data_IF_341470567214
#
_entry.id   IF_341470567214
#
_cell.length_a   1.000
_cell.length_b   1.000
_cell.length_c   1.000
_cell.angle_alpha   90.00
_cell.angle_beta   90.00
_cell.angle_gamma   90.00
#
_symmetry.space_group_name_H-M   'P 1'
#
loop_
_entity.id
_entity.type
_entity.pdbx_description
1 polymer ?
#
# COMPACT_ATOMS: atom_id res chain seq x y z
N UNK A 1 -23.69 -9.91 2.65
CA UNK A 1 -23.42 -10.75 1.22
C UNK A 1 -23.93 -9.17 -0.26
N UNK A 2 -23.56 -7.52 -0.13
CA UNK A 2 -23.61 -6.49 -0.86
C UNK A 2 -22.31 -5.96 -1.00
N UNK A 3 -21.55 -6.47 -0.75
CA UNK A 3 -20.09 -5.55 -0.86
C UNK A 3 -19.31 -5.83 -2.12
N UNK A 4 -19.17 -7.16 -2.35
CA UNK A 4 -18.37 -8.23 -3.22
C UNK A 4 -19.06 -7.43 -5.06
N UNK A 5 -20.11 -6.72 -5.35
CA UNK A 5 -20.06 -6.73 -6.33
C UNK A 5 -20.37 -5.23 -7.15
N UNK A 6 -19.29 -4.08 -6.35
CA UNK A 6 -19.34 -2.82 -6.81
C UNK A 6 -18.10 -3.11 -7.43
N UNK A 7 -16.73 -3.88 -7.00
CA UNK A 7 -15.77 -3.96 -7.33
C UNK A 7 -15.27 -5.21 -8.26
N UNK A 8 -15.91 -6.47 -8.12
CA UNK A 8 -15.88 -7.48 -9.03
C UNK A 8 -15.08 -8.19 -9.64
N UNK A 9 -15.32 -6.56 -10.95
CA UNK A 9 -14.48 -6.71 -12.29
C UNK A 9 -13.20 -5.88 -12.28
N UNK A 10 -12.73 -5.29 -10.85
CA UNK A 10 -11.52 -4.16 -10.48
C UNK A 10 -10.21 -5.08 -10.19
N UNK A 11 -9.38 -5.08 -10.80
CA UNK A 11 -8.13 -5.70 -10.18
C UNK A 11 -7.53 -5.17 -9.09
N UNK A 12 -7.23 -6.03 -7.95
CA UNK A 12 -6.46 -5.42 -6.64
C UNK A 12 -5.31 -5.08 -7.00
N UNK A 13 -4.27 -4.44 -7.64
CA UNK A 13 -3.89 -2.92 -8.16
C UNK A 13 -4.49 -1.77 -8.59
N UNK A 14 -5.58 -2.15 -9.38
CA UNK A 14 -6.79 -0.41 -9.37
C UNK A 14 -6.98 -0.21 -8.14
N UNK A 15 -7.15 -1.24 -7.77
CA UNK A 15 -8.08 -0.95 -6.00
C UNK A 15 -6.95 -0.07 -4.89
N UNK A 16 -5.92 -0.64 -5.34
CA UNK A 16 -4.77 -0.34 -4.18
C UNK A 16 -4.24 1.47 -4.52
N UNK A 17 -4.31 1.36 -5.81
CA UNK A 17 -4.03 2.72 -6.74
C UNK A 17 -4.61 3.87 -6.25
N UNK A 18 -5.55 3.41 -6.62
CA UNK A 18 -7.40 4.56 -6.21
C UNK A 18 -6.67 4.82 -4.89
N UNK A 19 -6.62 4.26 -3.43
CA UNK A 19 -6.57 4.51 -2.24
C UNK A 19 -5.26 4.89 -1.88
N UNK A 20 -4.14 5.21 -2.71
CA UNK A 20 -2.64 5.31 -2.85
C UNK A 20 -2.60 6.93 -3.26
N UNK A 21 -3.30 6.98 -4.76
CA UNK A 21 -3.54 8.49 -4.99
C UNK A 21 -4.51 9.42 -3.93
N UNK A 22 -5.76 8.97 -3.66
CA UNK A 22 -6.21 9.62 -2.94
C UNK A 22 -5.96 10.19 -1.76
N UNK A 23 -5.63 9.39 -1.01
CA UNK A 23 -5.02 9.73 0.20
C UNK A 23 -3.42 11.05 0.42
N UNK A 24 -2.57 10.73 -0.52
CA UNK A 24 -1.80 11.76 -1.01
C UNK A 24 -2.30 13.32 -1.78
N UNK A 25 -3.30 12.85 -2.88
CA UNK A 25 -3.95 14.27 -2.96
C UNK A 25 -5.07 14.96 -1.81
N UNK A 26 -5.74 14.06 -1.14
CA UNK A 26 -6.40 15.08 0.11
C UNK A 26 -5.63 15.61 0.53
N UNK A 27 -4.33 15.03 1.27
CA UNK A 27 -3.36 15.68 2.10
C UNK A 27 -2.48 16.68 1.83
N UNK A 28 -2.34 16.85 0.18
CA UNK A 28 -1.49 17.62 -0.76
C UNK A 28 -0.42 17.01 -0.83
N UNK A 29 0.28 16.13 -0.59
CA UNK A 29 1.47 15.57 -0.47
C UNK A 29 2.09 14.86 -1.77
N UNK A 30 3.48 15.27 -2.11
CA UNK A 30 4.05 14.71 -3.11
C UNK A 30 4.80 13.16 -2.76
N UNK A 31 4.65 12.26 -3.60
CA UNK A 31 4.69 10.53 -3.06
C UNK A 31 6.44 10.33 -2.99
N UNK A 32 7.35 11.75 -3.65
CA UNK A 32 8.44 11.93 -3.43
C UNK A 32 9.20 11.48 -2.23
N UNK A 33 8.37 12.12 -1.35
CA UNK A 33 8.30 11.91 0.10
C UNK A 33 8.37 11.24 0.89
N UNK A 34 7.76 9.74 0.64
CA UNK A 34 7.75 8.19 1.07
C UNK A 34 9.09 7.71 1.21
N UNK A 35 9.92 7.90 1.99
CA UNK A 35 10.64 6.25 2.20
C UNK A 35 10.48 5.48 2.39
N UNK A 36 9.31 4.93 2.33
CA UNK A 36 8.83 3.41 2.05
C UNK A 36 7.19 3.15 1.88
N UNK A 37 6.29 1.72 1.45
CA UNK A 37 5.56 1.78 1.31
C UNK A 37 5.37 -0.01 1.59
N UNK A 38 4.40 0.29 2.54
CA UNK A 38 4.02 -1.31 3.44
C UNK A 38 2.79 -1.63 3.13
N UNK A 39 2.50 -2.90 2.29
CA UNK A 39 1.01 -3.27 1.83
C UNK A 39 0.70 -4.69 2.64
N UNK A 40 -0.12 -4.72 3.29
CA UNK A 40 -1.05 -5.68 4.09
C UNK A 40 -1.69 -6.42 2.86
N UNK A 41 -1.45 -7.76 2.31
CA UNK A 41 -1.99 -8.38 1.88
C UNK A 41 -1.78 -9.89 2.13
N UNK A 42 -3.14 -10.85 1.80
CA UNK A 42 -2.53 -12.58 2.23
C UNK A 42 -3.11 -13.53 1.36
N UNK A 43 -4.24 -13.24 0.18
CA UNK A 43 -4.27 -13.85 -0.85
C UNK A 43 -3.89 -13.73 -2.19
N UNK A 44 -2.76 -12.65 -2.67
CA UNK A 44 -2.15 -12.72 -3.74
C UNK A 44 -0.70 -13.17 -3.47
N UNK A 45 -0.48 -14.39 -4.79
CA UNK A 45 1.06 -14.71 -5.27
C UNK A 45 2.16 -13.98 -4.17
N UNK A 46 2.96 -14.70 -3.32
CA UNK A 46 3.82 -13.91 -2.84
C UNK A 46 3.47 -12.62 -1.84
N UNK A 47 2.72 -12.72 -1.29
CA UNK A 47 1.73 -11.71 -0.64
C UNK A 47 1.33 -10.40 -1.36
N UNK A 48 1.37 -10.16 -2.49
CA UNK A 48 1.23 -9.27 -3.68
C UNK A 48 2.19 -8.47 -3.63
N UNK A 49 3.08 -9.20 -3.81
CA UNK A 49 4.55 -8.06 -4.03
C UNK A 49 4.63 -7.24 -5.43
N UNK A 50 4.53 -7.86 -6.54
CA UNK A 50 4.15 -7.73 -7.87
C UNK A 50 3.32 -6.94 -7.95
N UNK A 51 2.09 -7.32 -7.86
CA UNK A 51 0.77 -6.60 -7.67
C UNK A 51 0.75 -4.59 -6.97
N UNK A 52 1.62 -5.13 -5.89
CA UNK A 52 1.58 -3.60 -5.11
C UNK A 52 2.72 -2.72 -5.85
N UNK A 53 3.73 -3.47 -6.54
CA UNK A 53 4.83 -2.54 -7.02
C UNK A 53 3.88 -1.71 -8.79
N UNK A 54 3.17 -2.71 -8.95
CA UNK A 54 2.22 -2.81 -10.23
C UNK A 54 1.58 -0.86 -10.00
N UNK A 55 0.42 -1.68 -8.62
CA UNK A 55 -0.45 -0.55 -8.07
C UNK A 55 0.60 1.36 -8.03
N UNK A 56 1.68 0.73 -7.30
CA UNK A 56 2.49 1.76 -6.96
C UNK A 56 3.16 2.54 -8.85
N UNK A 57 3.20 1.91 -9.48
CA UNK A 57 3.49 2.83 -11.01
C UNK A 57 1.91 3.22 -11.64
N UNK A 58 0.93 2.48 -11.24
CA UNK A 58 -0.07 2.84 -11.50
C UNK A 58 -0.58 4.41 -11.14
N UNK A 59 -0.04 4.29 -9.98
CA UNK A 59 0.00 5.55 -9.06
C UNK A 59 0.83 7.03 -9.16
N UNK A 60 1.60 6.67 -10.29
CA UNK A 60 2.52 7.78 -10.88
C UNK A 60 3.56 8.01 -9.83
N UNK A 61 3.88 6.74 -8.58
CA UNK A 61 4.58 7.18 -7.77
C UNK A 61 6.19 6.94 -8.49
N UNK A 62 6.99 7.69 -8.33
CA UNK A 62 8.64 7.54 -8.36
C UNK A 62 9.19 6.17 -8.40
N UNK A 63 9.72 5.74 -8.92
CA UNK A 63 10.43 4.30 -9.13
C UNK A 63 11.75 4.41 -7.57
N UNK A 64 12.23 5.69 -7.14
CA UNK A 64 13.35 5.47 -6.35
C UNK A 64 12.35 5.28 -4.90
N UNK A 65 10.95 5.26 -4.37
CA UNK A 65 10.23 5.33 -3.55
C UNK A 65 9.91 3.13 -3.38
N UNK A 66 10.19 3.05 -2.59
CA UNK A 66 10.74 1.25 -2.36
C UNK A 66 9.16 1.25 -1.98
N UNK A 67 8.85 -0.52 -2.10
CA UNK A 67 7.31 -0.63 -1.90
C UNK A 67 7.75 -2.10 -1.27
N UNK A 68 6.81 -2.40 -0.19
CA UNK A 68 7.17 -3.96 0.33
C UNK A 68 6.18 -4.77 0.63
N UNK A 69 5.52 -6.00 0.55
CA UNK A 69 4.28 -6.59 1.29
C UNK A 69 4.32 -7.16 2.34
N UNK A 70 3.26 -6.89 3.25
CA UNK A 70 3.13 -8.27 4.42
C UNK A 70 2.13 -9.15 4.44
N UNK A 71 2.10 -10.08 5.00
CA UNK A 71 1.72 -11.22 5.27
C UNK A 71 1.50 -11.34 7.15
N UNK A 72 0.37 -10.88 7.61
CA UNK A 72 -0.22 -11.24 8.75
C UNK A 72 -1.75 -11.77 9.29
N UNK A 73 -2.28 -12.54 8.16
CA UNK A 73 -3.64 -13.28 7.85
C UNK A 73 -4.76 -11.62 7.88
N UNK A 74 -6.04 -11.70 9.00
CA UNK A 74 -6.75 -10.45 9.14
C UNK A 74 -6.26 -9.61 9.58
N UNK A 75 -5.11 -9.33 10.07
CA UNK A 75 -4.30 -8.61 10.68
C UNK A 75 -3.15 -7.74 9.82
N UNK A 76 -3.05 -8.12 8.62
CA UNK A 76 -2.36 -7.67 7.41
C UNK A 76 -1.62 -6.37 7.00
N UNK A 77 -3.08 -5.64 7.41
CA UNK A 77 -3.19 -3.83 7.32
C UNK A 77 -2.63 -3.41 8.36
N UNK A 78 -2.93 -3.63 9.69
CA UNK A 78 -2.52 -2.95 10.90
C UNK A 78 -0.93 -3.83 11.15
N UNK A 79 -0.71 -4.49 10.39
CA UNK A 79 0.72 -4.89 10.31
C UNK A 79 1.30 -4.17 9.56
N UNK A 80 1.18 -3.67 8.73
CA UNK A 80 1.90 -2.51 7.58
C UNK A 80 1.86 -1.75 8.73
N UNK A 81 1.06 -0.80 9.05
CA UNK A 81 0.64 0.39 10.01
C UNK A 81 1.87 0.21 10.92
N UNK A 82 1.96 -0.91 11.60
CA UNK A 82 3.19 -0.96 12.55
C UNK A 82 4.79 -1.39 12.41
N UNK A 83 4.93 -1.92 11.05
CA UNK A 83 6.21 -1.99 10.06
C UNK A 83 6.57 -0.05 10.23
N UNK A 84 5.61 0.44 9.10
CA UNK A 84 5.89 1.88 8.61
C UNK A 84 6.33 2.91 10.22
N UNK A 85 5.55 2.83 11.49
CA UNK A 85 5.64 3.50 12.46
C UNK A 85 7.03 3.56 13.26
N UNK A 86 6.65 1.71 13.27
CA UNK A 86 8.20 1.33 13.63
C UNK A 86 9.67 1.84 13.13
N UNK A 87 10.05 1.88 11.41
CA UNK A 87 10.69 2.38 10.99
C UNK A 87 10.71 4.14 10.78
N UNK A 88 10.05 4.64 11.22
CA UNK A 88 10.19 5.80 11.66
C UNK A 88 10.19 6.64 12.90
N UNK A 89 9.86 5.46 13.45
CA UNK A 89 10.57 5.60 15.12
C UNK A 89 12.17 4.95 15.25
N UNK A 90 12.53 4.05 14.47
CA UNK A 90 14.11 3.94 14.52
C UNK A 90 14.91 5.11 13.82
N UNK A 91 14.29 6.21 12.73
CA UNK A 91 14.93 7.08 11.91
C UNK A 91 14.97 6.64 10.35
N UNK A 92 14.44 5.54 9.91
CA UNK A 92 15.00 4.43 8.79
C UNK A 92 14.51 5.78 7.89
N UNK A 93 13.28 6.52 8.00
CA UNK A 93 12.83 7.31 7.06
C UNK A 93 11.36 8.19 8.28
N UNK A 94 11.00 9.78 7.53
CA UNK A 94 10.21 10.49 8.37
C UNK A 94 8.60 10.34 7.88
N UNK A 95 8.80 9.82 6.64
CA UNK A 95 7.53 9.52 6.18
C UNK A 95 6.91 8.41 5.40
N UNK A 96 5.99 7.55 5.55
CA UNK A 96 6.19 6.02 4.96
C UNK A 96 4.38 5.80 4.75
N UNK A 97 3.88 5.34 4.07
CA UNK A 97 2.63 4.71 3.71
C UNK A 97 2.45 2.94 4.28
N UNK A 98 0.94 3.35 4.82
CA UNK A 98 1.25 2.14 5.30
C UNK A 98 -0.58 1.59 4.65
N UNK A 99 -0.89 0.18 3.66
CA UNK A 99 -1.87 0.28 3.00
C UNK A 99 -2.28 -1.21 3.50
N UNK A 100 -3.48 -1.66 2.84
CA UNK A 100 -4.07 -3.09 3.55
C UNK A 100 -5.10 -2.93 2.53
N UNK A 101 -4.65 -4.39 1.26
CA UNK A 101 -5.61 -4.98 0.45
C UNK A 101 -6.53 -6.72 0.66
N UNK A 102 -7.38 -6.96 0.64
CA UNK A 102 -7.43 -8.50 1.14
C UNK A 102 -7.66 -9.59 -0.20
#
# INVERSE_FOLDING_TARGET
MFCLSVCQDTTPDELLSCVMTAVLVDVGLSPERLGDICVGNVLQPGAGALMARVAHFLSEFPETVPVYTVNRMCSSGLQALFNIAGAIRSGSYDMGLACGLV
#
